data_IF_922311331932
#
_entry.id   IF_922311331932
#
_cell.length_a   1.000
_cell.length_b   1.000
_cell.length_c   1.000
_cell.angle_alpha   90.00
_cell.angle_beta   90.00
_cell.angle_gamma   90.00
#
_symmetry.space_group_name_H-M   'P 1'
#
loop_
_entity.id
_entity.type
_entity.pdbx_description
1 polymer ?
#
# COMPACT_ATOMS: atom_id res chain seq x y z
N UNK A 1 20.65 -2.20 1.29
CA UNK A 1 19.95 -1.16 0.88
C UNK A 1 18.84 -0.89 2.44
N UNK A 2 18.47 -0.19 3.22
CA UNK A 2 17.88 -0.06 4.42
C UNK A 2 16.85 0.40 3.70
N UNK A 3 15.20 -0.23 4.53
CA UNK A 3 14.08 0.71 4.03
C UNK A 3 13.31 1.46 5.55
N UNK A 4 13.04 2.38 5.15
CA UNK A 4 13.04 3.61 6.34
C UNK A 4 11.24 3.36 6.56
N UNK A 5 10.94 2.60 7.26
CA UNK A 5 9.60 2.63 7.86
C UNK A 5 9.22 4.11 8.34
N UNK A 6 9.97 5.09 9.02
CA UNK A 6 9.55 5.93 9.48
C UNK A 6 9.09 7.06 8.20
N UNK A 7 9.78 7.09 7.63
CA UNK A 7 9.97 8.31 6.55
C UNK A 7 8.88 7.38 5.62
N UNK A 8 8.25 5.95 5.26
CA UNK A 8 7.05 5.49 5.04
C UNK A 8 5.48 6.20 5.74
N UNK A 9 6.15 5.99 6.72
CA UNK A 9 4.52 6.30 7.79
C UNK A 9 4.61 7.88 7.44
N UNK A 10 5.89 8.43 7.87
CA UNK A 10 5.71 10.32 8.10
C UNK A 10 4.82 10.47 6.34
N UNK A 11 5.04 9.87 5.28
CA UNK A 11 4.64 10.14 3.86
C UNK A 11 3.09 9.93 4.11
N UNK A 12 3.00 8.40 4.50
CA UNK A 12 1.44 8.42 4.88
C UNK A 12 0.53 8.74 5.74
N UNK A 13 1.07 9.68 7.10
CA UNK A 13 0.04 10.56 7.87
C UNK A 13 0.05 12.17 6.75
N UNK A 14 0.88 12.37 5.92
CA UNK A 14 0.89 13.42 5.26
C UNK A 14 -0.02 13.61 4.28
N UNK A 15 -0.15 12.19 3.41
CA UNK A 15 -1.20 12.51 2.32
C UNK A 15 -2.41 11.79 2.66
N UNK A 16 -2.65 11.07 3.49
CA UNK A 16 -3.88 9.87 3.82
C UNK A 16 -5.42 11.22 3.82
N UNK A 17 -5.07 11.88 3.87
CA UNK A 17 -5.77 13.14 3.86
C UNK A 17 -6.11 14.09 2.75
N UNK A 18 -5.45 14.25 2.46
CA UNK A 18 -4.84 14.94 1.05
C UNK A 18 -4.12 14.56 -0.47
N UNK A 19 -4.11 14.28 -1.30
CA UNK A 19 -3.25 13.83 -2.22
C UNK A 19 -2.15 14.27 -2.48
N UNK A 20 -1.03 13.77 -2.49
CA UNK A 20 0.09 14.42 -3.23
C UNK A 20 0.15 15.06 -4.42
N UNK A 21 0.23 16.00 -4.99
CA UNK A 21 -0.22 16.52 -6.22
C UNK A 21 1.04 16.03 -6.90
N UNK A 22 2.17 15.15 -6.78
CA UNK A 22 3.20 14.93 -7.78
C UNK A 22 2.74 13.61 -8.02
N UNK A 23 1.79 13.07 -7.78
CA UNK A 23 0.84 11.59 -8.18
C UNK A 23 -0.27 11.82 -8.95
N UNK A 24 -1.08 11.25 -9.74
CA UNK A 24 -2.09 11.11 -10.01
C UNK A 24 -2.72 10.43 -9.27
N UNK A 25 -4.04 11.58 -8.27
CA UNK A 25 -5.06 10.96 -7.71
C UNK A 25 -6.08 9.75 -8.56
N UNK A 26 -6.19 8.52 -8.24
CA UNK A 26 -7.01 7.62 -8.67
C UNK A 26 -8.02 7.74 -7.93
N UNK A 27 -9.07 8.54 -8.40
CA UNK A 27 -10.45 8.52 -7.80
C UNK A 27 -11.45 7.32 -7.88
N UNK A 28 -11.96 6.71 -6.62
CA UNK A 28 -13.10 5.70 -6.78
C UNK A 28 -14.01 6.06 -7.91
N UNK A 29 -14.66 5.23 -8.97
CA UNK A 29 -15.49 5.33 -9.87
C UNK A 29 -16.73 4.15 -9.13
N UNK A 30 -17.42 4.53 -8.41
CA UNK A 30 -19.01 3.91 -7.73
C UNK A 30 -18.24 2.89 -6.70
N UNK A 31 -18.19 1.43 -6.67
CA UNK A 31 -17.48 0.72 -5.67
C UNK A 31 -16.38 -0.07 -6.38
N UNK A 32 -15.73 0.12 -7.31
CA UNK A 32 -14.43 0.07 -8.59
C UNK A 32 -13.18 1.32 -8.30
N UNK A 33 -12.04 0.36 -7.83
CA UNK A 33 -11.19 1.10 -8.26
C UNK A 33 -11.08 2.11 -6.56
N UNK A 34 -10.00 2.84 -6.89
CA UNK A 34 -9.51 3.91 -5.37
C UNK A 34 -8.19 4.06 -5.23
N UNK A 35 -6.93 5.11 -4.83
CA UNK A 35 -6.00 5.35 -4.75
C UNK A 35 -5.52 4.52 -3.56
N UNK A 36 -5.98 3.66 -2.83
CA UNK A 36 -5.06 2.51 -1.94
C UNK A 36 -3.55 1.97 -2.32
N UNK A 37 -3.74 1.22 -3.53
CA UNK A 37 -2.37 0.69 -4.24
C UNK A 37 -1.46 1.64 -4.76
N UNK A 38 -1.74 3.00 -5.49
CA UNK A 38 -1.07 3.84 -5.52
C UNK A 38 -0.46 4.59 -4.21
N UNK A 39 -1.12 4.99 -3.16
CA UNK A 39 -0.92 5.86 -2.19
C UNK A 39 -0.17 4.70 -1.34
N UNK A 40 -0.13 3.29 -1.41
CA UNK A 40 0.93 2.48 -0.53
C UNK A 40 2.14 2.54 -1.30
N UNK A 41 2.37 2.48 -2.97
CA UNK A 41 2.90 2.46 -3.66
C UNK A 41 3.94 3.69 -2.76
N UNK A 42 3.66 4.84 -2.89
CA UNK A 42 4.06 6.24 -2.72
C UNK A 42 4.54 6.17 -1.40
N UNK A 43 4.45 5.40 -0.50
CA UNK A 43 4.96 4.94 1.03
C UNK A 43 5.84 4.55 1.14
N UNK A 44 5.75 3.77 0.00
CA UNK A 44 7.14 2.87 -0.26
C UNK A 44 8.08 3.38 -1.35
N UNK A 45 7.98 4.38 -1.89
CA UNK A 45 9.10 5.27 -2.30
C UNK A 45 9.78 5.74 -1.49
N UNK A 46 8.32 6.85 -0.81
CA UNK A 46 9.14 7.57 0.33
C UNK A 46 9.81 7.10 1.78
N UNK A 47 9.89 5.04 2.15
CA UNK A 47 10.47 4.49 2.50
C UNK A 47 11.80 4.06 1.93
N UNK A 48 11.94 4.95 0.65
CA UNK A 48 13.50 4.05 -0.31
C UNK A 48 13.55 2.96 -1.04
N UNK A 49 11.92 2.32 -1.26
CA UNK A 49 11.86 1.89 -2.38
C UNK A 49 12.38 2.65 -3.51
N UNK A 50 13.23 1.47 -4.33
CA UNK A 50 12.93 1.60 -5.98
C UNK A 50 12.17 1.38 -6.55
N UNK A 51 11.80 1.98 -7.70
CA UNK A 51 11.17 1.89 -8.83
C UNK A 51 11.83 0.38 -9.45
N UNK A 52 10.90 -0.57 -9.84
CA UNK A 52 10.79 -1.47 -10.63
C UNK A 52 10.33 -2.39 -11.66
N UNK A 53 10.97 -1.89 -13.73
CA UNK A 53 10.68 -2.03 -14.89
C UNK A 53 11.35 -2.99 -15.74
N UNK A 54 11.34 -3.78 -15.00
CA UNK A 54 11.76 -5.19 -16.04
C UNK A 54 10.60 -6.17 -15.06
N UNK A 55 10.64 -7.70 -15.26
CA UNK A 55 10.19 -8.87 -15.18
C UNK A 55 8.63 -8.63 -14.18
N UNK A 56 8.76 -7.80 -13.15
CA UNK A 56 8.07 -7.77 -12.19
C UNK A 56 7.92 -6.19 -12.11
N UNK A 57 7.25 -5.09 -13.01
CA UNK A 57 7.34 -4.03 -13.16
C UNK A 57 6.27 -3.54 -12.09
N UNK A 58 7.09 -2.44 -11.42
CA UNK A 58 6.20 -2.01 -10.24
C UNK A 58 7.00 -0.31 -10.26
N UNK A 59 6.30 0.57 -11.08
CA UNK A 59 6.88 1.55 -11.46
C UNK A 59 5.89 3.05 -11.53
N UNK A 60 5.72 3.83 -10.82
CA UNK A 60 5.06 5.14 -12.17
C UNK A 60 5.93 6.15 -12.60
N UNK A 61 5.36 6.88 -13.57
CA UNK A 61 6.17 8.14 -14.24
C UNK A 61 5.23 9.11 -14.87
N UNK A 62 5.73 9.96 -14.49
CA UNK A 62 4.57 11.46 -14.91
C UNK A 62 4.94 11.64 -16.13
N UNK A 63 4.10 11.82 -17.08
CA UNK A 63 4.59 12.64 -18.50
C UNK A 63 4.99 13.82 -18.33
N UNK A 64 6.07 14.38 -18.98
CA UNK A 64 6.85 15.72 -18.63
C UNK A 64 5.59 16.88 -19.70
N UNK A 65 4.86 17.59 -18.84
CA UNK A 65 4.14 18.86 -19.55
C UNK A 65 2.70 18.30 -19.64
N UNK A 66 2.70 17.07 -19.21
CA UNK A 66 1.33 16.31 -19.36
C UNK A 66 0.48 16.26 -18.16
N UNK A 67 -0.76 15.85 -18.79
CA UNK A 67 -1.63 15.59 -17.45
C UNK A 67 -1.71 13.95 -17.44
N UNK A 68 -0.71 13.24 -18.60
CA UNK A 68 -0.73 12.37 -18.71
C UNK A 68 0.33 11.65 -17.72
N UNK A 69 0.32 10.21 -17.38
CA UNK A 69 1.21 9.23 -16.43
C UNK A 69 1.09 8.05 -16.70
N UNK A 70 1.93 7.64 -16.41
CA UNK A 70 2.18 5.98 -17.19
C UNK A 70 2.74 5.06 -15.36
N UNK A 71 1.51 4.04 -15.57
CA UNK A 71 2.03 3.22 -14.10
C UNK A 71 1.78 2.13 -14.40
N UNK A 72 2.77 0.86 -13.90
CA UNK A 72 2.06 -0.78 -13.78
C UNK A 72 1.20 -1.01 -12.76
N UNK A 73 0.24 -1.89 -13.33
CA UNK A 73 -0.75 -2.60 -12.09
C UNK A 73 0.08 -2.89 -11.11
N UNK A 74 0.87 -3.14 -10.97
CA UNK A 74 1.04 -3.30 -9.57
C UNK A 74 1.73 -2.43 -8.58
N UNK A 75 1.88 -0.85 -9.51
CA UNK A 75 1.82 0.50 -8.68
C UNK A 75 0.11 0.81 -8.26
N UNK A 76 -0.62 0.23 -9.55
CA UNK A 76 -2.58 0.94 -9.18
C UNK A 76 -3.24 0.07 -8.53
N UNK A 77 -2.87 -1.12 -8.58
CA UNK A 77 -4.23 -2.21 -8.43
C UNK A 77 -3.30 -3.11 -7.16
N UNK A 78 -4.30 -2.91 -6.62
CA UNK A 78 -4.11 -4.00 -4.74
C UNK A 78 -4.26 -4.75 -4.85
N UNK A 79 -4.49 -6.11 -5.71
CA UNK A 79 -4.47 -7.32 -5.97
C UNK A 79 -2.84 -7.60 -6.77
N UNK A 80 -2.87 -6.75 -7.64
CA UNK A 80 -1.39 -6.70 -8.46
C UNK A 80 -0.02 -6.57 -7.05
N UNK A 81 -0.45 -5.10 -6.47
CA UNK A 81 0.59 -4.92 -5.35
C UNK A 81 1.21 -6.02 -4.38
N UNK A 82 -0.17 -6.46 -3.97
CA UNK A 82 0.03 -7.51 -3.13
C UNK A 82 1.13 -8.95 -3.60
N UNK A 83 0.31 -9.31 -4.88
CA UNK A 83 1.12 -10.06 -5.66
C UNK A 83 2.26 -9.79 -5.95
N UNK A 84 2.68 -8.76 -5.88
CA UNK A 84 4.14 -8.25 -6.41
C UNK A 84 4.78 -8.10 -5.28
N UNK A 85 4.48 -7.58 -4.29
CA UNK A 85 5.39 -7.58 -2.81
C UNK A 85 5.82 -9.37 -2.61
N UNK A 86 4.91 -10.20 -2.76
CA UNK A 86 5.29 -11.67 -1.89
C UNK A 86 5.25 -12.04 -3.24
N UNK A 87 5.56 -12.12 -4.59
CA UNK A 87 6.26 -12.93 -5.36
C UNK A 87 7.83 -12.51 -5.70
N UNK A 88 8.02 -11.16 -5.07
CA UNK A 88 9.50 -10.37 -5.18
C UNK A 88 9.81 -10.98 -4.11
N UNK A 89 9.46 -11.07 -2.97
CA UNK A 89 10.33 -11.74 -1.75
C UNK A 89 10.84 -13.45 -2.60
N UNK A 90 9.76 -14.19 -2.69
CA UNK A 90 9.55 -15.27 -3.51
C UNK A 90 10.84 -16.03 -4.30
N UNK A 91 10.70 -14.91 -5.20
CA UNK A 91 12.02 -15.03 -5.89
C UNK A 91 13.26 -14.12 -5.73
N UNK A 92 13.65 -13.81 -4.76
CA UNK A 92 14.61 -12.69 -3.82
C UNK A 92 15.43 -11.75 -4.80
N UNK A 93 14.32 -11.45 -5.31
CA UNK A 93 14.59 -10.11 -6.38
C UNK A 93 14.93 -9.21 -5.44
N UNK A 94 15.72 -7.98 -6.16
CA UNK A 94 15.87 -6.72 -5.72
C UNK A 94 14.43 -5.63 -5.31
N UNK A 95 14.45 -4.65 -4.55
CA UNK A 95 13.35 -4.05 -4.55
C UNK A 95 12.69 -4.22 -3.20
N UNK A 96 11.57 -3.47 -3.13
CA UNK A 96 10.50 -3.97 -2.06
C UNK A 96 9.64 -5.33 -1.77
N UNK A 97 9.76 -5.65 -0.98
CA UNK A 97 9.09 -7.49 -0.57
C UNK A 97 8.23 -7.01 0.47
N UNK A 98 7.56 -8.33 0.55
CA UNK A 98 6.47 -8.72 1.42
C UNK A 98 7.08 -9.79 2.07
N UNK A 99 6.48 -10.13 3.43
CA UNK A 99 6.52 -11.30 4.57
C UNK A 99 5.12 -10.95 5.29
N UNK A 100 4.32 -12.44 4.63
CA UNK A 100 3.53 -12.34 5.59
C UNK A 100 3.38 -12.90 7.08
N UNK A 101 2.47 -11.88 7.65
CA UNK A 101 2.46 -12.34 9.36
C UNK A 101 1.48 -13.23 9.72
N UNK A 102 1.95 -14.23 10.85
CA UNK A 102 0.47 -14.79 11.38
C UNK A 102 -1.01 -14.64 12.12
N UNK A 103 -0.73 -13.12 12.22
CA UNK A 103 -1.99 -12.28 13.10
C UNK A 103 -1.53 -10.82 12.97
N UNK A 104 -2.52 -10.25 13.92
CA UNK A 104 -2.66 -8.68 14.05
C UNK A 104 -1.84 -8.17 14.91
N UNK A 105 -1.73 -9.04 15.89
CA UNK A 105 -0.65 -8.92 16.95
C UNK A 105 0.98 -9.01 16.90
N UNK A 106 1.34 -9.55 15.05
CA UNK A 106 2.77 -9.13 14.96
C UNK A 106 2.75 -7.86 14.70
N UNK A 107 1.89 -7.23 13.98
CA UNK A 107 1.82 -5.65 13.46
C UNK A 107 3.06 -4.89 13.94
N UNK A 108 3.38 -3.89 13.20
CA UNK A 108 4.67 -3.11 13.79
C UNK A 108 3.71 -1.98 12.83
N UNK A 109 4.38 -0.87 13.29
CA UNK A 109 4.32 0.43 12.18
C UNK A 109 5.02 0.58 11.18
N UNK A 110 3.98 1.04 10.03
CA UNK A 110 4.73 0.57 8.53
C UNK A 110 4.25 -0.60 7.68
N UNK A 111 3.77 -1.45 8.68
CA UNK A 111 3.17 -2.56 8.14
C UNK A 111 2.18 -2.21 7.14
N UNK A 112 1.80 -3.50 5.81
CA UNK A 112 0.78 -3.36 5.20
C UNK A 112 -0.24 -4.01 5.72
N UNK A 113 -1.26 -3.92 5.25
CA UNK A 113 -2.63 -5.01 5.54
C UNK A 113 -3.50 -4.94 4.18
N UNK A 114 -3.86 -5.72 3.69
CA UNK A 114 -4.31 -6.11 2.80
C UNK A 114 -5.88 -7.15 2.77
N UNK A 115 -7.10 -6.47 1.89
CA UNK A 115 -8.73 -6.92 2.62
C UNK A 115 -8.67 -8.02 1.35
N UNK A 116 -9.35 -8.92 1.63
CA UNK A 116 -9.51 -9.79 0.57
C UNK A 116 -11.52 -9.92 0.23
N UNK A 117 -12.23 -10.27 -1.20
CA UNK A 117 -13.31 -10.09 -0.89
C UNK A 117 -13.77 -11.39 -1.22
N UNK A 118 -14.92 -11.74 -0.99
CA UNK A 118 -16.06 -13.22 -0.81
C UNK A 118 -15.03 -13.60 -2.44
N UNK A 119 -14.94 -13.15 -3.51
CA UNK A 119 -14.63 -13.59 -4.87
C UNK A 119 -12.82 -14.16 -4.76
N UNK A 120 -12.00 -14.22 -3.78
CA UNK A 120 -10.61 -14.28 -3.62
C UNK A 120 -9.81 -13.66 -4.04
N UNK A 121 -10.09 -12.33 -3.96
CA UNK A 121 -9.10 -11.17 -4.71
C UNK A 121 -8.97 -10.21 -3.51
N UNK A 122 -7.95 -9.49 -3.64
CA UNK A 122 -7.65 -8.28 -2.70
C UNK A 122 -7.85 -7.28 -3.60
N UNK A 123 -8.63 -6.29 -2.79
CA UNK A 123 -9.58 -5.18 -3.65
C UNK A 123 -9.09 -4.14 -2.82
N UNK A 124 -8.53 -4.18 -1.66
CA UNK A 124 -8.34 -3.03 -0.60
C UNK A 124 -6.83 -3.21 0.05
N UNK A 125 -6.07 -2.04 0.30
CA UNK A 125 -5.14 -1.96 1.22
C UNK A 125 -4.83 -0.58 1.99
N UNK A 126 -4.25 -0.86 3.37
CA UNK A 126 -3.95 -0.18 4.34
C UNK A 126 -2.06 -0.23 4.43
N UNK A 127 -2.29 0.73 5.44
CA UNK A 127 -0.49 0.99 6.05
C UNK A 127 -0.69 1.25 7.69
N UNK A 128 -0.64 0.30 8.82
CA UNK A 128 -0.28 0.95 10.16
C UNK A 128 0.73 2.03 10.10
N UNK A 129 0.22 3.30 10.70
CA UNK A 129 0.00 4.50 11.45
C UNK A 129 0.53 5.03 12.47
N UNK A 130 -0.17 4.10 13.48
CA UNK A 130 0.03 4.42 14.90
C UNK A 130 -0.79 2.86 15.75
N UNK A 131 -1.02 3.06 17.03
CA UNK A 131 -1.24 2.12 18.13
C UNK A 131 -2.17 2.91 18.65
N UNK A 132 -3.66 2.84 18.85
CA UNK A 132 -4.44 2.83 20.29
C UNK A 132 -3.67 2.86 21.43
N UNK A 133 -4.11 3.51 22.74
CA UNK A 133 -4.30 3.24 23.85
C UNK A 133 -3.61 1.88 24.71
N UNK A 134 -5.16 0.91 23.66
CA UNK A 134 -4.70 -0.81 23.79
C UNK A 134 -4.24 -1.32 22.97
N UNK A 135 -3.54 -0.61 22.56
CA UNK A 135 -2.61 -1.83 21.32
C UNK A 135 -3.50 -1.89 20.14
N UNK A 136 -4.30 -1.14 19.86
CA UNK A 136 -4.51 -1.69 18.50
C UNK A 136 -4.07 -1.16 17.56
N UNK A 137 -4.07 -1.65 16.13
CA UNK A 137 -3.30 -0.94 15.23
C UNK A 137 -4.16 -0.10 14.57
N UNK A 138 -4.03 1.22 13.84
CA UNK A 138 -4.41 2.03 13.70
C UNK A 138 -4.06 2.46 12.19
N UNK A 139 -4.89 2.04 11.27
CA UNK A 139 -4.30 2.49 9.43
C UNK A 139 -4.41 3.75 8.99
N UNK A 140 -3.52 3.75 8.30
CA UNK A 140 -4.10 5.44 7.30
C UNK A 140 -4.14 4.87 6.01
N UNK A 141 -5.27 5.57 5.05
CA UNK A 141 -4.98 4.59 3.36
C UNK A 141 -5.94 5.85 2.86
N UNK A 142 -6.14 5.52 1.11
CA UNK A 142 -6.62 6.79 0.33
C UNK A 142 -7.73 6.55 -0.67
N UNK A 143 -8.65 5.70 -0.07
CA UNK A 143 -9.78 5.24 -0.66
C UNK A 143 -10.71 5.64 -0.22
N UNK A 144 -10.90 5.94 1.28
CA UNK A 144 -11.79 6.93 2.10
C UNK A 144 -10.97 8.01 2.74
N UNK A 145 -9.80 7.92 2.50
CA UNK A 145 -8.98 9.48 3.17
C UNK A 145 -9.32 9.45 4.66
N UNK A 146 -8.00 7.88 4.92
CA UNK A 146 -8.92 8.00 6.28
C UNK A 146 -7.13 8.06 7.17
N UNK A 147 -7.13 8.66 8.39
CA UNK A 147 -5.69 8.93 8.59
C UNK A 147 -5.89 8.38 10.48
N UNK A 148 -4.79 7.62 10.66
CA UNK A 148 -4.86 6.74 11.87
C UNK A 148 -6.23 6.39 12.45
N UNK A 149 -7.55 5.73 11.72
CA UNK A 149 -8.22 4.93 11.81
C UNK A 149 -8.25 3.85 12.20
N UNK A 150 -9.33 3.32 12.92
CA UNK A 150 -9.80 2.09 13.09
C UNK A 150 -9.91 1.26 12.00
N UNK A 151 -9.42 0.00 11.57
CA UNK A 151 -10.24 -1.19 10.92
C UNK A 151 -11.30 -1.16 10.32
N UNK A 152 -12.22 -0.41 9.08
CA UNK A 152 -13.66 -0.34 9.69
C UNK A 152 -14.60 -1.74 9.23
N UNK A 153 -15.39 -2.04 9.68
CA UNK A 153 -16.23 -3.53 9.24
C UNK A 153 -16.78 -3.85 8.49
N UNK A 154 -16.86 -2.70 6.93
CA UNK A 154 -16.58 -2.98 5.85
C UNK A 154 -15.87 -3.24 4.66
N UNK A 155 -14.49 -3.24 5.68
CA UNK A 155 -13.49 -4.25 5.30
C UNK A 155 -13.43 -5.13 5.14
N UNK A 156 -14.24 -6.17 6.29
CA UNK A 156 -14.32 -7.32 6.65
C UNK A 156 -15.03 -8.18 5.43
N UNK A 157 -14.40 -8.97 4.64
CA UNK A 157 -15.24 -9.42 3.44
C UNK A 157 -15.10 -11.01 3.61
N UNK A 158 -13.51 -11.24 3.68
CA UNK A 158 -13.42 -12.47 3.90
C UNK A 158 -12.18 -12.56 4.79
N UNK A 159 -10.84 -12.63 3.99
CA UNK A 159 -9.75 -12.83 4.55
C UNK A 159 -8.93 -11.59 4.60
N UNK A 160 -8.08 -11.49 5.21
CA UNK A 160 -7.07 -9.97 5.75
C UNK A 160 -5.66 -10.94 5.61
N UNK A 161 -4.72 -10.09 4.99
CA UNK A 161 -3.39 -10.26 5.04
C UNK A 161 -2.74 -9.26 5.53
N UNK A 162 -1.40 -9.77 6.58
CA UNK A 162 -0.86 -8.86 7.24
C UNK A 162 0.25 -9.13 6.39
N UNK A 163 1.21 -8.09 5.91
CA UNK A 163 2.43 -7.84 5.48
C UNK A 163 3.65 -7.08 6.10
N UNK A 164 4.68 -7.36 6.28
CA UNK A 164 5.64 -6.83 6.78
C UNK A 164 6.59 -6.18 5.75
N UNK A 165 6.88 -5.03 5.22
CA UNK A 165 7.78 -4.59 4.53
C UNK A 165 9.53 -4.94 4.76
N UNK A 166 10.34 -5.05 3.90
CA UNK A 166 11.54 -5.11 3.88
C UNK A 166 12.03 -5.39 2.26
N UNK A 167 13.34 -5.14 1.99
CA UNK A 167 14.20 -4.70 0.64
C UNK A 167 15.44 -5.41 0.79
#
# INVERSE_FOLDING_TARGET
>A
MYYNNIAAISYACTHALAPNNKYVYMKPFGKIGGDCASFLSQCLIAGGAKMKYDNLPWFYEPVSYSPYYKCSLNWSVASSLYSFLISNASKKNLGPKGRLLNGIEELTLGDLIFFENSNKKVFHGSIVTSFDKDGTPLISQHTYDELNSHIKSQYFKDTIYYVRIFI
#
